data_IF_483562118793
#
_entry.id   IF_483562118793
#
_cell.length_a   1.000
_cell.length_b   1.000
_cell.length_c   1.000
_cell.angle_alpha   90.00
_cell.angle_beta   90.00
_cell.angle_gamma   90.00
#
_symmetry.space_group_name_H-M   'P 1'
#
loop_
_entity.id
_entity.type
_entity.pdbx_description
1 polymer ?
#
# COMPACT_ATOMS: atom_id res chain seq x y z
N UNK A 1 -11.89 25.04 -13.45
CA UNK A 1 -10.46 24.94 -13.30
C UNK A 1 -9.84 24.28 -14.01
N UNK A 2 -10.26 22.84 -14.69
CA UNK A 2 -9.54 21.59 -15.28
C UNK A 2 -9.65 21.59 -16.93
N UNK A 3 -10.20 23.18 -17.22
CA UNK A 3 -10.38 22.99 -18.98
C UNK A 3 -8.63 23.63 -19.42
N UNK A 4 -8.05 24.19 -18.93
CA UNK A 4 -6.98 25.18 -19.11
C UNK A 4 -5.46 24.50 -19.51
N UNK A 5 -5.42 23.22 -18.97
CA UNK A 5 -4.51 22.28 -19.21
C UNK A 5 -4.73 21.33 -20.13
N UNK A 6 -4.06 21.21 -21.70
CA UNK A 6 -4.20 20.62 -22.90
C UNK A 6 -4.05 18.92 -22.83
N UNK A 7 -4.45 18.12 -21.42
CA UNK A 7 -4.59 17.33 -21.16
C UNK A 7 -6.11 16.53 -21.59
N UNK A 8 -6.86 17.11 -21.97
CA UNK A 8 -8.28 17.11 -22.00
C UNK A 8 -9.20 16.18 -22.76
N UNK A 9 -8.28 15.08 -23.92
CA UNK A 9 -8.85 14.03 -24.31
C UNK A 9 -7.83 12.80 -24.28
N UNK A 10 -6.66 12.84 -24.47
CA UNK A 10 -5.66 11.26 -24.29
C UNK A 10 -5.77 10.48 -23.03
N UNK A 11 -5.71 11.43 -21.94
CA UNK A 11 -5.42 10.90 -20.18
C UNK A 11 -6.78 10.07 -20.03
N UNK A 12 -8.06 10.31 -20.40
CA UNK A 12 -9.34 9.89 -19.85
C UNK A 12 -9.42 8.53 -21.17
N UNK A 13 -9.07 8.83 -22.45
CA UNK A 13 -9.19 7.25 -22.81
C UNK A 13 -8.34 5.83 -22.77
N UNK A 14 -7.06 6.68 -22.12
CA UNK A 14 -6.45 4.97 -21.53
C UNK A 14 -7.15 4.35 -20.66
N UNK A 15 -7.31 4.79 -19.57
CA UNK A 15 -8.32 4.15 -18.42
C UNK A 15 -9.93 3.41 -18.98
N UNK A 16 -10.78 4.36 -20.02
CA UNK A 16 -11.83 3.49 -20.43
C UNK A 16 -11.15 1.92 -21.52
N UNK A 17 -10.03 2.22 -22.30
CA UNK A 17 -9.67 1.21 -23.21
C UNK A 17 -9.20 -0.06 -22.89
N UNK A 18 -8.95 0.18 -21.25
CA UNK A 18 -7.79 -0.71 -20.24
C UNK A 18 -9.16 -1.64 -19.69
N UNK A 19 -10.79 -0.95 -19.43
CA UNK A 19 -11.68 -1.02 -18.91
C UNK A 19 -12.04 -2.31 -19.67
N UNK A 20 -12.67 -1.76 -21.33
CA UNK A 20 -13.04 -2.83 -22.09
C UNK A 20 -12.48 -4.02 -22.60
N UNK A 21 -10.61 -3.39 -22.38
CA UNK A 21 -10.35 -4.78 -22.73
C UNK A 21 -10.15 -5.86 -21.53
N UNK A 22 -10.21 -5.56 -20.30
CA UNK A 22 -10.22 -6.42 -19.62
C UNK A 22 -11.84 -7.11 -19.47
N UNK A 23 -12.73 -6.48 -19.74
CA UNK A 23 -14.17 -7.17 -19.80
C UNK A 23 -13.88 -7.81 -21.12
N UNK A 24 -13.59 -7.60 -22.22
CA UNK A 24 -13.50 -8.23 -23.68
C UNK A 24 -12.28 -9.75 -23.21
N UNK A 25 -11.12 -9.47 -21.98
CA UNK A 25 -10.68 -10.93 -21.87
C UNK A 25 -11.53 -11.64 -21.11
N UNK A 26 -12.33 -11.26 -20.10
CA UNK A 26 -13.16 -11.97 -18.90
C UNK A 26 -14.31 -12.89 -19.75
N UNK A 27 -14.56 -12.15 -20.80
CA UNK A 27 -15.61 -12.57 -21.94
C UNK A 27 -15.44 -13.76 -22.53
N UNK A 28 -13.97 -13.45 -22.92
CA UNK A 28 -13.37 -14.57 -23.62
C UNK A 28 -12.96 -16.09 -22.87
N UNK A 29 -12.26 -15.89 -21.82
CA UNK A 29 -12.41 -16.87 -20.85
C UNK A 29 -13.60 -17.64 -20.68
N UNK A 30 -14.49 -16.50 -20.30
CA UNK A 30 -16.11 -17.42 -19.69
C UNK A 30 -16.44 -17.90 -20.79
N UNK A 31 -16.10 -17.45 -21.95
CA UNK A 31 -16.44 -18.65 -23.10
C UNK A 31 -16.14 -19.77 -23.65
N UNK A 32 -14.65 -19.80 -23.67
CA UNK A 32 -13.80 -20.81 -23.70
C UNK A 32 -14.03 -21.93 -22.06
N UNK A 33 -14.04 -21.56 -21.15
CA UNK A 33 -14.69 -22.23 -19.75
C UNK A 33 -16.18 -22.88 -20.38
N UNK A 34 -17.36 -22.29 -20.97
CA UNK A 34 -18.78 -22.92 -21.64
C UNK A 34 -18.58 -23.39 -22.58
N UNK A 35 -17.46 -23.43 -23.27
CA UNK A 35 -16.89 -24.23 -24.58
C UNK A 35 -16.42 -25.71 -23.59
N UNK A 36 -15.64 -25.68 -23.05
CA UNK A 36 -15.14 -26.82 -22.62
C UNK A 36 -16.25 -27.68 -21.03
N UNK A 37 -17.16 -27.00 -21.01
CA UNK A 37 -17.97 -27.32 -20.04
C UNK A 37 -19.52 -28.30 -20.96
N UNK A 38 -19.66 -27.43 -22.08
CA UNK A 38 -20.14 -28.28 -23.68
C UNK A 38 -19.76 -29.49 -23.85
N UNK A 39 -18.17 -29.29 -23.73
CA UNK A 39 -17.83 -30.65 -24.45
C UNK A 39 -17.49 -31.60 -23.41
N UNK A 40 -17.69 -31.55 -21.77
CA UNK A 40 -17.40 -32.42 -20.83
C UNK A 40 -18.68 -33.07 -20.60
N UNK A 41 -20.36 -32.49 -21.11
CA UNK A 41 -21.06 -32.67 -20.89
C UNK A 41 -21.81 -34.05 -21.89
N UNK A 42 -22.49 -34.69 -21.24
CA UNK A 42 -23.06 -35.76 -22.38
C UNK A 42 -24.01 -35.44 -23.10
N UNK A 43 -24.15 -36.15 -24.68
CA UNK A 43 -25.05 -35.11 -25.85
C UNK A 43 -26.35 -35.31 -25.30
N UNK A 44 -26.50 -36.28 -25.17
CA UNK A 44 -27.92 -36.40 -24.68
C UNK A 44 -28.29 -35.38 -23.58
N UNK A 45 -27.47 -34.81 -22.45
CA UNK A 45 -28.04 -33.93 -21.69
C UNK A 45 -27.78 -32.34 -21.95
N UNK A 46 -27.56 -32.38 -23.48
CA UNK A 46 -27.37 -31.11 -23.97
C UNK A 46 -28.51 -29.98 -24.03
N UNK A 47 -29.92 -30.47 -23.88
CA UNK A 47 -31.25 -30.03 -24.35
C UNK A 47 -31.48 -29.73 -22.78
N UNK A 48 -31.22 -30.33 -21.45
CA UNK A 48 -31.37 -30.36 -20.21
C UNK A 48 -30.72 -28.65 -19.44
N UNK A 49 -31.33 -28.31 -18.63
CA UNK A 49 -31.57 -26.95 -17.89
C UNK A 49 -29.58 -26.57 -17.61
N UNK A 50 -28.93 -27.45 -17.60
CA UNK A 50 -27.02 -27.37 -17.87
C UNK A 50 -26.63 -26.99 -19.13
N UNK A 51 -27.04 -27.81 -20.21
CA UNK A 51 -26.66 -27.59 -21.82
C UNK A 51 -27.42 -25.95 -22.44
N UNK A 52 -28.53 -26.12 -21.68
CA UNK A 52 -28.94 -24.65 -21.95
C UNK A 52 -27.94 -23.52 -21.36
N UNK A 53 -27.74 -23.24 -19.98
CA UNK A 53 -27.00 -23.05 -19.40
C UNK A 53 -25.90 -22.76 -20.17
N UNK A 54 -24.87 -23.14 -20.78
CA UNK A 54 -24.01 -22.92 -21.11
C UNK A 54 -23.95 -22.45 -22.73
N UNK A 55 -24.73 -22.84 -23.26
CA UNK A 55 -25.52 -22.02 -24.32
C UNK A 55 -25.33 -20.67 -24.40
N UNK A 56 -26.10 -20.13 -23.21
CA UNK A 56 -26.67 -19.34 -22.96
C UNK A 56 -25.19 -17.87 -22.49
N UNK A 57 -24.24 -19.11 -22.09
CA UNK A 57 -22.89 -17.91 -21.79
C UNK A 57 -22.20 -18.04 -23.15
N UNK A 58 -21.67 -18.81 -23.53
CA UNK A 58 -21.61 -18.75 -24.81
C UNK A 58 -22.36 -17.13 -25.85
N UNK A 59 -23.46 -17.73 -25.99
CA UNK A 59 -24.26 -16.35 -26.58
C UNK A 59 -24.27 -15.07 -26.18
N UNK A 60 -23.87 -15.07 -24.74
CA UNK A 60 -23.87 -14.11 -23.66
C UNK A 60 -22.47 -13.42 -23.89
N UNK A 61 -21.03 -14.36 -23.65
CA UNK A 61 -20.14 -14.00 -24.11
C UNK A 61 -19.46 -13.35 -25.31
N UNK A 62 -20.33 -13.77 -26.80
CA UNK A 62 -19.59 -13.56 -28.09
C UNK A 62 -20.61 -12.01 -28.41
N UNK A 63 -21.91 -12.09 -27.31
CA UNK A 63 -22.69 -10.62 -27.55
C UNK A 63 -21.86 -10.16 -26.56
N UNK A 64 -21.47 -10.08 -25.67
CA UNK A 64 -20.45 -8.73 -25.18
C UNK A 64 -18.94 -8.35 -25.73
N UNK A 65 -18.69 -9.41 -26.34
CA UNK A 65 -17.33 -9.13 -27.03
C UNK A 65 -17.74 -7.91 -28.24
N UNK A 66 -18.86 -8.35 -29.02
CA UNK A 66 -19.18 -7.62 -30.08
C UNK A 66 -19.51 -6.36 -29.84
N UNK A 67 -20.07 -5.76 -28.50
CA UNK A 67 -20.95 -4.73 -27.88
C UNK A 67 -19.13 -4.02 -27.55
N UNK A 68 -18.54 -4.48 -26.29
CA UNK A 68 -17.28 -3.90 -26.23
C UNK A 68 -16.64 -3.61 -27.71
N UNK A 69 -16.52 -4.38 -28.25
CA UNK A 69 -15.51 -4.39 -29.85
C UNK A 69 -16.45 -2.91 -30.24
N UNK A 70 -17.48 -2.18 -30.17
CA UNK A 70 -17.97 -1.41 -30.49
C UNK A 70 -17.67 -0.06 -29.91
N UNK A 71 -17.65 -0.58 -28.77
CA UNK A 71 -17.75 0.94 -27.75
C UNK A 71 -16.02 1.30 -27.67
N UNK A 72 -15.31 -0.18 -27.64
CA UNK A 72 -13.81 0.57 -28.21
C UNK A 72 -13.49 1.36 -29.07
N UNK A 73 -14.46 1.37 -30.60
CA UNK A 73 -14.27 2.39 -31.79
C UNK A 73 -14.17 3.29 -31.81
N UNK A 74 -15.27 4.01 -31.08
CA UNK A 74 -16.28 5.11 -30.40
C UNK A 74 -15.70 6.53 -29.58
N UNK A 75 -14.74 5.67 -28.78
CA UNK A 75 -14.47 6.74 -27.78
C UNK A 75 -13.49 7.46 -27.18
N UNK A 76 -13.45 8.75 -27.86
CA UNK A 76 -12.77 9.78 -27.00
C UNK A 76 -13.14 9.79 -25.33
N UNK A 77 -12.39 10.26 -24.63
CA UNK A 77 -12.09 10.89 -23.09
C UNK A 77 -13.81 11.06 -22.73
N UNK A 78 -14.13 9.77 -21.99
CA UNK A 78 -15.58 9.76 -21.02
C UNK A 78 -14.99 9.28 -19.46
N UNK A 79 -14.89 9.90 -18.71
CA UNK A 79 -14.32 9.62 -17.64
C UNK A 79 -15.70 8.83 -16.53
N UNK A 80 -17.06 9.90 -16.45
CA UNK A 80 -18.22 9.41 -15.49
C UNK A 80 -17.85 7.57 -15.66
N UNK A 81 -18.47 7.73 -17.33
CA UNK A 81 -18.90 6.15 -17.96
C UNK A 81 -17.81 5.29 -17.24
N UNK A 82 -16.43 5.31 -17.26
CA UNK A 82 -15.06 4.79 -16.72
C UNK A 82 -15.68 4.35 -15.40
N UNK A 83 -16.10 4.95 -14.33
CA UNK A 83 -16.31 4.04 -13.39
C UNK A 83 -17.50 3.31 -12.70
N UNK A 84 -18.53 3.48 -13.74
CA UNK A 84 -19.52 2.82 -13.83
C UNK A 84 -18.81 1.50 -14.37
N UNK A 85 -18.66 1.27 -14.94
CA UNK A 85 -17.43 0.37 -15.77
C UNK A 85 -16.53 -0.61 -14.97
N UNK A 86 -16.16 0.12 -14.44
CA UNK A 86 -14.83 -0.20 -13.16
C UNK A 86 -15.48 -1.41 -11.78
N UNK A 87 -16.54 -0.78 -11.19
CA UNK A 87 -16.83 -1.17 -10.22
C UNK A 87 -17.94 -2.21 -10.47
N UNK A 88 -19.16 -2.54 -10.30
CA UNK A 88 -20.13 -2.87 -10.26
C UNK A 88 -20.15 -4.04 -11.42
N UNK A 89 -20.17 -3.99 -12.97
CA UNK A 89 -20.22 -4.52 -13.89
C UNK A 89 -18.41 -5.78 -13.85
N UNK A 90 -17.81 -4.67 -13.88
CA UNK A 90 -16.69 -5.61 -13.77
C UNK A 90 -16.55 -6.87 -12.41
N UNK A 91 -16.97 -6.26 -11.20
CA UNK A 91 -16.78 -7.22 -10.06
C UNK A 91 -17.85 -8.85 -10.54
N UNK A 92 -19.18 -8.12 -11.15
CA UNK A 92 -20.17 -9.28 -11.07
C UNK A 92 -19.96 -10.43 -12.54
N UNK A 93 -19.02 -9.48 -13.49
CA UNK A 93 -18.61 -10.31 -14.63
C UNK A 93 -17.45 -11.36 -14.38
N UNK A 94 -16.37 -10.91 -13.34
CA UNK A 94 -14.94 -11.39 -12.68
C UNK A 94 -15.90 -12.59 -11.74
N UNK A 95 -16.65 -12.19 -11.25
CA UNK A 95 -17.42 -13.38 -9.87
C UNK A 95 -18.09 -14.66 -11.33
N UNK A 96 -18.58 -13.77 -11.97
CA UNK A 96 -19.57 -15.23 -12.93
C UNK A 96 -18.34 -15.77 -13.49
N UNK A 97 -17.11 -15.25 -14.23
CA UNK A 97 -16.44 -15.55 -15.29
C UNK A 97 -15.56 -16.85 -14.24
N UNK A 98 -15.17 -16.80 -12.72
CA UNK A 98 -14.81 -17.38 -11.99
C UNK A 98 -15.40 -18.60 -11.45
N UNK A 99 -16.76 -18.36 -11.30
CA UNK A 99 -17.69 -19.62 -10.87
C UNK A 99 -17.50 -20.73 -12.11
N UNK A 100 -17.76 -20.24 -13.56
CA UNK A 100 -17.65 -20.68 -14.58
C UNK A 100 -16.30 -21.32 -14.56
N UNK A 101 -15.20 -20.86 -14.50
CA UNK A 101 -13.69 -21.36 -14.46
C UNK A 101 -13.87 -22.51 -13.45
N UNK A 102 -14.53 -22.23 -12.17
CA UNK A 102 -13.80 -23.56 -11.40
C UNK A 102 -14.85 -23.99 -11.39
N UNK A 103 -15.88 -24.50 -12.51
CA UNK A 103 -17.21 -25.14 -12.60
C UNK A 103 -15.91 -26.24 -13.55
N UNK A 104 -15.56 -25.36 -14.46
CA UNK A 104 -14.74 -26.11 -15.81
C UNK A 104 -13.83 -26.89 -15.64
N UNK A 105 -13.04 -26.52 -14.54
CA UNK A 105 -11.85 -27.35 -14.51
C UNK A 105 -12.52 -28.10 -13.06
N UNK A 106 -12.77 -28.34 -12.18
CA UNK A 106 -13.46 -29.45 -11.91
C UNK A 106 -14.24 -30.51 -12.53
N UNK A 107 -15.61 -29.99 -13.91
CA UNK A 107 -15.86 -30.48 -14.43
C UNK A 107 -14.69 -31.56 -15.34
N UNK A 108 -13.73 -31.29 -15.73
CA UNK A 108 -12.59 -31.75 -16.45
C UNK A 108 -11.70 -32.65 -15.72
N UNK A 109 -11.00 -32.22 -14.55
CA UNK A 109 -10.69 -33.10 -13.25
C UNK A 109 -11.94 -34.27 -13.28
N UNK A 110 -13.10 -34.51 -13.24
CA UNK A 110 -14.01 -35.80 -12.81
C UNK A 110 -14.15 -36.78 -13.89
N UNK A 111 -14.15 -35.66 -15.71
CA UNK A 111 -13.98 -36.50 -17.05
C UNK A 111 -12.55 -37.20 -16.84
N UNK A 112 -12.05 -36.33 -16.30
CA UNK A 112 -10.08 -36.98 -16.56
C UNK A 112 -10.19 -38.52 -15.96
N UNK A 113 -10.79 -38.53 -14.35
CA UNK A 113 -10.90 -39.50 -13.35
C UNK A 113 -11.86 -40.27 -13.78
N UNK A 114 -12.74 -40.38 -14.58
CA UNK A 114 -13.75 -41.19 -15.12
C UNK A 114 -13.08 -42.00 -16.16
N UNK A 115 -12.11 -41.08 -17.36
CA UNK A 115 -11.85 -41.55 -18.33
C UNK A 115 -10.40 -42.92 -17.53
N UNK A 116 -9.57 -42.73 -16.96
CA UNK A 116 -8.87 -43.85 -16.23
C UNK A 116 -9.44 -45.30 -15.99
N UNK A 117 -10.63 -45.16 -15.76
CA UNK A 117 -11.11 -46.28 -14.81
C UNK A 117 -12.31 -46.80 -16.38
N UNK A 118 -11.96 -46.49 -17.48
CA UNK A 118 -12.82 -47.30 -18.53
C UNK A 118 -14.29 -46.58 -18.75
N UNK A 119 -14.84 -45.71 -18.15
CA UNK A 119 -16.23 -45.09 -18.30
C UNK A 119 -15.78 -43.72 -18.95
N UNK A 120 -15.13 -44.14 -19.99
CA UNK A 120 -14.62 -42.54 -21.43
C UNK A 120 -16.07 -42.10 -21.51
N UNK A 121 -17.04 -41.89 -20.65
CA UNK A 121 -18.33 -40.91 -20.82
C UNK A 121 -18.16 -39.20 -20.32
N UNK A 122 -18.84 -38.63 -21.11
CA UNK A 122 -19.15 -37.11 -20.90
C UNK A 122 -19.72 -37.04 -19.50
N UNK A 123 -19.50 -36.37 -18.78
CA UNK A 123 -20.40 -36.38 -17.41
C UNK A 123 -21.65 -36.12 -17.52
N UNK A 124 -22.70 -37.23 -16.99
CA UNK A 124 -23.83 -37.08 -16.38
C UNK A 124 -24.42 -35.25 -16.09
N UNK A 125 -25.60 -34.76 -16.51
CA UNK A 125 -26.22 -33.54 -15.94
C UNK A 125 -26.10 -33.91 -14.57
N UNK A 126 -26.40 -34.78 -13.68
CA UNK A 126 -26.43 -34.74 -12.22
C UNK A 126 -25.03 -34.46 -11.51
N UNK A 127 -24.08 -34.79 -11.93
CA UNK A 127 -22.47 -35.28 -11.48
C UNK A 127 -22.07 -33.45 -12.03
N UNK A 128 -22.45 -33.15 -13.19
CA UNK A 128 -22.44 -31.85 -13.67
C UNK A 128 -23.19 -30.32 -12.59
N UNK A 129 -24.31 -30.75 -12.18
CA UNK A 129 -25.25 -30.44 -11.55
C UNK A 129 -24.46 -29.45 -9.99
N UNK A 130 -23.57 -31.29 -9.14
CA UNK A 130 -23.29 -30.71 -8.17
C UNK A 130 -21.94 -30.39 -8.35
N UNK A 131 -21.12 -30.07 -9.26
CA UNK A 131 -19.83 -28.82 -9.57
C UNK A 131 -20.26 -27.66 -9.54
N UNK A 132 -21.38 -27.42 -10.35
CA UNK A 132 -21.94 -26.13 -10.28
C UNK A 132 -22.33 -25.74 -9.06
N UNK A 133 -23.35 -26.36 -8.66
CA UNK A 133 -23.30 -26.03 -6.70
C UNK A 133 -22.38 -25.51 -6.28
N UNK A 134 -20.76 -26.43 -6.12
CA UNK A 134 -20.19 -26.37 -5.70
C UNK A 134 -19.13 -25.03 -5.81
N UNK A 135 -19.65 -25.00 -7.44
CA UNK A 135 -18.62 -23.71 -7.60
C UNK A 135 -19.50 -22.28 -7.64
N UNK A 136 -20.42 -21.97 -7.38
CA UNK A 136 -21.25 -20.90 -7.63
C UNK A 136 -21.80 -20.74 -5.90
N UNK A 137 -21.41 -21.67 -5.02
CA UNK A 137 -21.48 -21.81 -3.76
C UNK A 137 -20.28 -20.79 -3.21
N UNK A 138 -19.25 -21.49 -3.31
CA UNK A 138 -17.42 -20.92 -3.05
C UNK A 138 -17.95 -18.99 -3.81
N UNK A 139 -18.65 -18.81 -4.93
CA UNK A 139 -18.41 -17.55 -4.95
C UNK A 139 -19.83 -16.47 -5.16
N UNK A 140 -20.67 -17.21 -4.60
CA UNK A 140 -21.71 -16.28 -3.91
C UNK A 140 -22.33 -16.28 -2.60
N UNK A 141 -21.84 -17.26 -2.16
CA UNK A 141 -22.14 -17.38 -0.73
C UNK A 141 -23.25 -17.07 -0.57
N UNK A 142 -24.09 -17.93 -0.12
CA UNK A 142 -25.72 -17.62 0.49
C UNK A 142 -26.79 -17.27 -0.50
N UNK A 143 -26.58 -17.92 -1.95
CA UNK A 143 -27.78 -17.45 -2.57
C UNK A 143 -28.39 -18.73 -3.02
N UNK A 144 -29.82 -18.69 -2.96
CA UNK A 144 -30.28 -19.84 -2.55
C UNK A 144 -31.23 -19.92 -4.02
N UNK A 145 -31.00 -19.27 -5.01
CA UNK A 145 -31.52 -19.18 -6.49
C UNK A 145 -31.10 -20.53 -7.27
N UNK A 146 -29.85 -20.98 -6.95
CA UNK A 146 -29.63 -21.98 -7.36
C UNK A 146 -28.79 -21.70 -8.78
N UNK A 147 -27.59 -22.62 -9.80
CA UNK A 147 -26.29 -21.79 -10.00
C UNK A 147 -26.75 -21.72 -11.25
N UNK A 148 -28.12 -22.04 -12.08
CA UNK A 148 -28.37 -21.83 -12.91
C UNK A 148 -28.89 -20.17 -13.22
N UNK A 149 -29.29 -20.23 -12.09
CA UNK A 149 -30.19 -18.49 -12.11
C UNK A 149 -29.56 -17.33 -11.73
N UNK A 150 -28.40 -17.68 -10.96
CA UNK A 150 -27.30 -16.91 -10.64
C UNK A 150 -26.35 -16.72 -11.75
N UNK A 151 -26.07 -17.49 -12.30
CA UNK A 151 -25.50 -17.11 -13.68
C UNK A 151 -25.87 -16.57 -14.38
N UNK A 152 -27.45 -17.04 -14.67
CA UNK A 152 -27.99 -15.80 -15.66
C UNK A 152 -28.26 -14.68 -15.19
N UNK A 153 -28.67 -14.60 -14.00
CA UNK A 153 -28.82 -13.36 -13.22
C UNK A 153 -27.49 -11.95 -13.91
N UNK A 154 -26.28 -12.58 -13.16
CA UNK A 154 -25.53 -12.03 -13.04
C UNK A 154 -25.12 -11.77 -14.61
N UNK A 155 -25.09 -12.38 -15.99
CA UNK A 155 -24.75 -12.30 -17.05
C UNK A 155 -25.89 -11.07 -17.89
N UNK A 156 -27.07 -11.39 -17.32
CA UNK A 156 -28.46 -10.48 -18.17
C UNK A 156 -27.81 -9.05 -16.96
N UNK A 157 -27.31 -9.28 -16.61
CA UNK A 157 -26.80 -7.63 -15.33
C UNK A 157 -25.77 -6.73 -15.83
N UNK A 158 -24.98 -7.89 -16.47
CA UNK A 158 -24.03 -7.38 -17.22
C UNK A 158 -23.65 -6.85 -18.62
N UNK A 159 -24.79 -7.48 -19.14
CA UNK A 159 -25.49 -7.52 -20.53
C UNK A 159 -26.08 -6.25 -20.29
N UNK A 160 -27.02 -5.95 -19.48
CA UNK A 160 -28.01 -4.45 -19.65
C UNK A 160 -26.76 -3.48 -19.72
N UNK A 161 -25.99 -3.25 -18.51
CA UNK A 161 -24.97 -2.36 -18.25
C UNK A 161 -23.84 -1.57 -19.65
N UNK A 162 -23.39 -3.17 -20.08
CA UNK A 162 -22.67 -3.16 -21.29
C UNK A 162 -23.49 -2.24 -22.49
N UNK A 163 -25.02 -2.82 -22.60
CA UNK A 163 -25.83 -2.40 -23.65
C UNK A 163 -26.29 -1.10 -23.40
N UNK A 164 -26.57 -0.19 -21.83
CA UNK A 164 -26.44 1.20 -21.83
C UNK A 164 -25.25 1.71 -22.36
N UNK A 165 -24.25 1.28 -21.99
CA UNK A 165 -23.14 1.81 -22.73
C UNK A 165 -22.88 1.99 -23.82
N UNK A 166 -23.11 0.87 -24.50
CA UNK A 166 -23.29 0.86 -26.26
C UNK A 166 -24.37 1.67 -26.75
N UNK A 167 -25.29 1.61 -26.37
CA UNK A 167 -26.42 3.18 -26.66
C UNK A 167 -25.80 4.69 -26.34
N UNK A 168 -25.45 4.71 -25.09
CA UNK A 168 -24.95 5.91 -24.75
C UNK A 168 -23.82 6.65 -25.64
N UNK A 169 -23.07 5.33 -25.93
CA UNK A 169 -21.92 5.42 -27.11
C UNK A 169 -22.49 5.95 -28.63
N UNK A 170 -23.13 5.15 -28.83
CA UNK A 170 -23.87 5.59 -30.31
C UNK A 170 -24.85 6.64 -30.29
N UNK A 171 -25.75 7.46 -29.52
CA UNK A 171 -26.24 8.35 -29.39
C UNK A 171 -25.11 9.57 -29.35
N UNK A 172 -24.12 9.53 -28.23
CA UNK A 172 -23.32 10.89 -28.44
C UNK A 172 -22.01 11.14 -29.57
N UNK A 173 -22.30 9.88 -30.80
CA UNK A 173 -21.08 10.44 -31.45
C UNK A 173 -21.68 11.30 -32.92
N UNK A 174 -22.98 11.55 -32.94
CA UNK A 174 -23.12 13.47 -33.79
C UNK A 174 -22.64 14.64 -32.83
N UNK A 175 -22.54 14.67 -31.29
CA UNK A 175 -22.08 15.83 -30.67
C UNK A 175 -20.42 15.72 -30.78
N UNK A 176 -19.68 14.30 -31.12
CA UNK A 176 -18.21 13.73 -30.93
C UNK A 176 -17.20 14.47 -32.75
N UNK A 177 -18.79 14.25 -33.36
CA UNK A 177 -17.73 14.69 -34.77
C UNK A 177 -17.67 15.98 -35.21
N UNK A 178 -18.71 16.70 -33.98
CA UNK A 178 -18.49 18.32 -34.27
C UNK A 178 -17.55 18.92 -33.47
N UNK A 179 -17.22 17.89 -32.72
CA UNK A 179 -15.32 17.91 -31.90
C UNK A 179 -13.74 17.95 -32.61
N UNK A 180 -14.50 17.23 -33.65
CA UNK A 180 -12.90 16.40 -34.13
C UNK A 180 -12.95 17.02 -35.45
N UNK A 181 -13.36 17.88 -35.60
CA UNK A 181 -12.97 18.93 -37.26
C UNK A 181 -12.29 20.11 -36.63
N UNK A 182 -11.18 19.64 -35.31
CA UNK A 182 -9.87 20.10 -35.05
C UNK A 182 -8.66 19.24 -35.52
N UNK A 183 -8.07 19.65 -37.36
CA UNK A 183 -6.59 18.81 -37.40
C UNK A 183 -6.71 17.68 -37.25
N UNK A 184 -6.49 16.34 -37.44
CA UNK A 184 -5.54 15.11 -37.60
C UNK A 184 -4.38 15.26 -38.05
N UNK A 185 -3.73 16.02 -36.83
CA UNK A 185 -2.02 15.60 -36.83
C UNK A 185 -1.78 14.45 -36.83
N UNK A 186 -0.99 14.14 -37.91
CA UNK A 186 -0.33 12.56 -38.44
C UNK A 186 0.19 12.37 -36.91
N UNK A 187 -0.35 10.68 -36.42
CA UNK A 187 0.12 10.16 -35.50
C UNK A 187 1.37 10.37 -35.29
N UNK A 188 2.46 10.80 -34.14
CA UNK A 188 3.26 11.22 -33.66
C UNK A 188 4.22 9.87 -33.39
N UNK A 189 5.46 9.83 -34.54
CA UNK A 189 5.67 8.41 -34.48
C UNK A 189 6.69 8.39 -33.07
N UNK A 190 5.78 6.56 -32.90
CA UNK A 190 6.41 6.19 -31.49
C UNK A 190 8.22 6.27 -31.05
N UNK A 191 8.93 6.85 -32.03
CA UNK A 191 10.33 7.03 -31.13
C UNK A 191 10.06 8.67 -30.42
N UNK A 192 9.44 9.53 -30.98
CA UNK A 192 9.24 10.97 -30.59
C UNK A 192 8.50 10.67 -29.33
N UNK A 193 7.08 9.71 -28.86
CA UNK A 193 6.59 8.96 -27.42
C UNK A 193 7.50 8.97 -26.60
N UNK A 194 8.34 7.79 -26.93
CA UNK A 194 9.60 7.46 -26.20
C UNK A 194 10.22 8.43 -25.94
N UNK A 195 10.66 9.33 -26.60
CA UNK A 195 11.77 10.46 -26.21
C UNK A 195 11.03 11.34 -25.63
N UNK A 196 9.56 11.64 -25.40
CA UNK A 196 8.81 12.40 -24.69
C UNK A 196 8.73 11.77 -23.74
N UNK A 197 8.17 10.27 -23.14
CA UNK A 197 8.35 9.82 -21.77
C UNK A 197 9.92 9.84 -21.04
N UNK A 198 11.00 9.74 -21.94
CA UNK A 198 12.73 9.72 -21.13
C UNK A 198 12.73 11.29 -20.58
N UNK A 199 12.15 12.09 -21.25
CA UNK A 199 12.51 13.13 -21.14
C UNK A 199 11.71 13.62 -19.46
N UNK A 200 10.22 13.11 -19.67
CA UNK A 200 10.01 13.52 -18.30
C UNK A 200 10.03 12.97 -17.17
N UNK A 201 10.67 11.28 -17.44
CA UNK A 201 11.33 10.89 -16.57
C UNK A 201 12.77 11.35 -16.06
N UNK A 202 13.10 11.98 -16.33
CA UNK A 202 13.92 12.71 -15.93
C UNK A 202 13.87 13.40 -15.31
N UNK A 203 12.60 14.66 -15.64
CA UNK A 203 12.66 15.64 -14.85
C UNK A 203 12.40 15.59 -13.72
N UNK A 204 11.62 14.38 -13.52
CA UNK A 204 10.79 13.48 -12.27
C UNK A 204 12.08 13.08 -11.52
N UNK A 205 12.93 12.74 -12.01
CA UNK A 205 14.07 12.38 -11.55
C UNK A 205 15.23 13.26 -11.10
N UNK A 206 15.27 14.45 -11.69
CA UNK A 206 16.21 15.49 -10.79
C UNK A 206 14.95 16.18 -10.05
N UNK A 207 13.62 16.14 -9.71
CA UNK A 207 12.97 16.54 -8.84
C UNK A 207 13.11 15.73 -7.71
N UNK A 208 12.95 14.45 -7.50
CA UNK A 208 13.38 14.04 -6.58
C UNK A 208 14.64 13.77 -5.66
N UNK A 209 15.56 13.64 -6.86
CA UNK A 209 17.10 14.12 -5.97
C UNK A 209 17.18 15.44 -5.83
N UNK A 210 16.55 16.64 -5.93
CA UNK A 210 16.53 17.62 -4.67
C UNK A 210 15.96 17.60 -3.70
N UNK A 211 14.36 16.59 -3.75
CA UNK A 211 13.48 16.36 -2.80
C UNK A 211 14.56 15.52 -1.56
N UNK A 212 15.01 14.48 -2.04
CA UNK A 212 16.19 14.18 -1.41
C UNK A 212 17.35 14.47 -0.68
N UNK A 213 18.16 15.55 -1.46
CA UNK A 213 18.94 15.87 -0.82
C UNK A 213 18.12 16.90 0.08
N UNK A 214 17.56 17.94 -0.27
CA UNK A 214 16.85 18.47 1.35
C UNK A 214 16.41 17.72 2.15
N UNK A 215 15.73 16.59 2.16
CA UNK A 215 15.85 15.88 3.20
C UNK A 215 17.03 15.20 4.05
N UNK A 216 18.11 15.10 3.43
CA UNK A 216 19.51 14.75 4.08
C UNK A 216 19.62 15.78 4.98
N UNK A 217 19.41 17.30 4.25
CA UNK A 217 20.09 18.66 4.88
C UNK A 217 19.21 18.71 6.46
N UNK A 218 17.57 18.09 6.08
CA UNK A 218 16.27 17.90 7.62
C UNK A 218 17.97 17.52 8.38
N UNK A 219 17.84 16.04 8.30
CA UNK A 219 18.47 15.11 8.83
C UNK A 219 19.62 15.57 9.62
N UNK A 220 20.79 16.14 9.04
CA UNK A 220 21.75 16.99 9.33
C UNK A 220 21.53 17.89 10.33
N UNK A 221 20.32 18.72 10.36
CA UNK A 221 19.95 19.86 10.99
C UNK A 221 19.62 19.32 12.22
N UNK A 222 18.43 18.44 12.40
CA UNK A 222 17.83 17.85 13.10
C UNK A 222 19.49 16.93 14.40
N UNK A 223 19.62 16.20 13.73
CA UNK A 223 20.96 15.75 14.22
C UNK A 223 21.80 16.41 14.86
N UNK A 224 22.18 17.59 14.39
CA UNK A 224 23.09 18.75 15.65
C UNK A 224 21.77 19.59 16.53
N UNK A 225 20.61 19.61 16.10
CA UNK A 225 19.57 20.06 17.07
C UNK A 225 19.69 19.16 18.30
N UNK A 226 19.45 17.44 18.14
CA UNK A 226 19.47 16.75 19.27
C UNK A 226 21.46 16.18 20.19
N UNK A 227 21.93 16.74 19.34
CA UNK A 227 23.33 17.06 20.01
C UNK A 227 22.98 18.06 21.16
N UNK A 228 23.02 19.53 20.49
CA UNK A 228 22.77 19.95 21.80
C UNK A 228 21.45 19.86 22.57
N UNK A 229 20.40 19.64 22.43
CA UNK A 229 19.83 19.52 23.83
C UNK A 229 19.83 18.17 24.26
N UNK A 230 21.09 17.07 24.00
CA UNK A 230 21.60 16.23 24.68
C UNK A 230 22.70 16.55 25.95
N UNK A 231 23.29 17.75 25.19
CA UNK A 231 24.37 18.29 26.08
C UNK A 231 23.94 19.37 27.13
N UNK A 232 22.74 19.82 26.63
CA UNK A 232 21.75 20.84 27.73
C UNK A 232 21.72 19.92 28.92
N UNK A 233 21.06 18.64 28.95
CA UNK A 233 20.35 17.68 30.05
C UNK A 233 21.83 17.25 30.01
N UNK A 234 22.86 16.79 30.21
CA UNK A 234 24.05 16.25 30.77
C UNK A 234 24.22 17.16 31.59
N UNK A 235 24.52 19.14 31.26
CA UNK A 235 24.61 20.26 32.37
C UNK A 235 23.07 19.98 33.46
N UNK A 236 22.29 20.44 32.61
CA UNK A 236 21.22 20.32 33.75
C UNK A 236 21.17 18.94 35.09
N UNK A 237 21.69 17.85 34.50
CA UNK A 237 21.26 16.53 35.39
C UNK A 237 22.73 17.27 36.33
N UNK A 238 24.08 17.70 35.98
CA UNK A 238 25.36 17.96 36.60
C UNK A 238 24.60 18.95 38.18
N UNK A 239 24.44 19.87 37.34
CA UNK A 239 23.57 21.28 38.41
C UNK A 239 22.95 20.59 39.40
N UNK A 240 21.85 19.53 39.06
CA UNK A 240 20.97 19.29 39.72
C UNK A 240 21.78 17.95 40.87
N UNK A 241 21.99 16.94 40.81
CA UNK A 241 22.82 16.69 41.32
C UNK A 241 24.18 17.34 42.42
N UNK A 242 24.73 18.57 41.77
CA UNK A 242 25.43 19.39 42.61
C UNK A 242 24.67 19.92 44.16
N UNK A 243 23.60 20.23 43.44
CA UNK A 243 22.35 20.92 43.96
C UNK A 243 21.88 20.03 45.09
N UNK A 244 21.91 18.91 45.24
CA UNK A 244 20.84 17.87 46.16
C UNK A 244 22.28 17.62 46.90
N UNK A 245 23.90 17.45 46.46
CA UNK A 245 24.89 17.03 47.46
C UNK A 245 24.98 18.38 48.43
N UNK A 246 24.61 19.81 48.03
CA UNK A 246 24.99 20.62 48.93
C UNK A 246 23.95 20.72 49.60
N UNK A 247 22.54 20.77 49.16
CA UNK A 247 21.27 20.53 50.32
C UNK A 247 21.37 19.65 51.19
N UNK A 248 21.55 18.52 51.07
CA UNK A 248 21.52 17.13 51.93
C UNK A 248 23.17 17.50 53.01
N UNK A 249 24.27 17.64 52.55
CA UNK A 249 25.50 18.93 53.48
C UNK A 249 24.73 20.11 54.23
N UNK A 250 23.54 20.90 53.97
CA UNK A 250 23.24 21.83 54.77
C UNK A 250 21.73 21.62 55.72
N UNK A 251 21.68 20.36 54.82
CA UNK A 251 20.18 19.60 56.02
C UNK A 251 20.99 19.36 57.24
N UNK A 252 21.87 18.23 57.06
CA UNK A 252 22.79 17.23 58.21
C UNK A 252 23.84 18.76 59.08
N UNK A 253 24.39 19.55 58.30
CA UNK A 253 24.62 20.86 59.61
C UNK A 253 23.79 21.35 59.70
N UNK A 254 22.33 21.85 59.64
CA UNK A 254 21.50 22.02 60.24
C UNK A 254 20.70 20.79 61.19
N UNK A 255 20.55 20.00 61.32
CA UNK A 255 20.39 19.27 62.23
C UNK A 255 21.40 18.90 63.42
N UNK A 256 22.30 18.76 63.18
CA UNK A 256 23.55 18.87 63.81
C UNK A 256 23.79 20.30 65.10
N UNK A 257 23.43 21.23 63.99
CA UNK A 257 23.58 22.78 65.02
C UNK A 257 22.05 22.61 65.83
N UNK A 258 20.97 22.13 65.53
CA UNK A 258 19.85 22.15 66.22
C UNK A 258 19.87 21.25 67.38
N UNK A 259 20.12 20.05 67.57
CA UNK A 259 21.35 19.50 68.54
C UNK A 259 21.50 19.90 69.45
N UNK A 260 22.87 20.50 68.94
CA UNK A 260 24.06 21.20 70.09
C UNK A 260 22.81 22.41 70.60
N UNK A 261 22.30 23.14 70.10
CA UNK A 261 21.47 24.14 70.80
C UNK A 261 20.32 23.38 71.72
N UNK A 262 19.82 22.18 71.13
CA UNK A 262 19.07 21.84 72.04
C UNK A 262 19.60 21.24 73.67
N UNK A 263 20.95 21.01 73.96
CA UNK A 263 21.74 20.35 74.89
C UNK A 263 21.73 21.67 75.54
N UNK A 264 22.11 22.50 74.92
CA UNK A 264 22.65 23.95 76.00
C UNK A 264 21.21 24.15 76.28
N UNK A 265 20.15 24.20 75.82
CA UNK A 265 18.64 24.34 76.37
C UNK A 265 18.47 23.82 77.34
N UNK A 266 18.54 22.52 77.73
CA UNK A 266 18.37 21.50 78.44
C UNK A 266 19.40 21.91 79.35
N UNK A 267 20.75 21.94 79.44
CA UNK A 267 22.23 22.35 80.15
C UNK A 267 21.42 23.46 81.01
N UNK A 268 21.05 24.49 80.30
CA UNK A 268 20.69 25.70 81.09
C UNK A 268 19.03 26.10 82.07
N UNK A 269 18.00 25.23 81.19
CA UNK A 269 17.02 24.75 82.19
C UNK A 269 17.27 24.09 83.59
N UNK A 270 18.16 22.88 83.17
CA UNK A 270 18.78 22.49 84.89
C UNK A 270 19.59 22.93 85.84
N UNK A 271 20.03 24.56 85.35
CA UNK A 271 20.78 25.00 85.98
C UNK A 271 20.09 26.05 86.78
N UNK A 272 18.33 26.43 85.78
CA UNK A 272 17.97 27.05 86.46
C UNK A 272 16.85 26.27 87.39
N UNK A 273 16.89 25.28 87.55
CA UNK A 273 15.64 24.25 88.20
C UNK A 273 16.89 24.23 89.53
N UNK A 274 17.87 24.06 89.65
CA UNK A 274 19.15 23.78 90.80
C UNK A 274 19.44 24.88 91.47
N UNK A 275 19.04 25.87 91.33
CA UNK A 275 18.95 27.47 91.76
C UNK A 275 17.61 28.07 92.20
N UNK A 276 17.18 28.34 93.90
CA UNK A 276 15.57 28.68 93.95
C UNK A 276 15.52 30.01 93.45
N UNK A 277 16.31 30.23 93.01
CA UNK A 277 16.09 32.41 92.43
C UNK A 277 17.09 32.18 91.17
N UNK A 278 16.62 32.44 90.24
CA UNK A 278 16.56 32.94 88.58
C UNK A 278 17.74 34.17 88.79
N UNK A 279 18.94 33.77 88.38
CA UNK A 279 19.99 35.05 88.08
C UNK A 279 19.33 35.74 86.74
N UNK A 280 19.39 36.30 86.89
CA UNK A 280 18.95 37.51 85.11
C UNK A 280 20.21 37.07 84.39
N UNK A 281 21.06 37.20 84.44
CA UNK A 281 22.27 36.58 83.22
C UNK A 281 21.84 35.26 82.99
N UNK A 282 21.23 34.09 83.40
CA UNK A 282 20.85 32.97 83.09
C UNK A 282 19.64 32.91 82.29
N UNK A 283 18.84 33.34 82.53
CA UNK A 283 17.42 34.01 82.05
C UNK A 283 17.52 33.98 80.63
N UNK A 284 18.76 35.64 80.11
CA UNK A 284 18.57 36.26 79.28
C UNK A 284 19.06 35.21 78.27
N UNK A 285 20.41 34.34 79.33
CA UNK A 285 21.06 33.22 77.84
C UNK A 285 20.07 32.13 77.48
N UNK A 286 18.97 31.90 78.60
CA UNK A 286 18.33 30.98 77.83
C UNK A 286 16.70 31.63 77.01
N UNK A 287 16.95 32.68 77.03
CA UNK A 287 16.02 33.25 76.41
C UNK A 287 16.63 33.08 74.86
N UNK A 288 17.76 33.99 75.06
CA UNK A 288 18.97 34.22 73.44
C UNK A 288 18.60 32.45 72.81
N UNK A 289 19.02 31.56 73.79
CA UNK A 289 19.18 30.05 72.86
C UNK A 289 17.60 29.66 72.91
N UNK A 290 16.56 30.31 73.16
CA UNK A 290 15.54 30.02 72.86
C UNK A 290 15.22 30.11 70.89
N UNK A 291 15.18 31.37 71.17
CA UNK A 291 15.49 32.71 69.87
C UNK A 291 15.85 31.67 68.92
N UNK A 292 17.29 31.94 69.07
CA UNK A 292 18.00 30.75 68.24
C UNK A 292 17.48 29.60 67.39
N UNK A 293 16.88 28.13 68.44
CA UNK A 293 16.29 27.33 68.58
C UNK A 293 14.95 27.52 67.23
N UNK A 294 14.54 28.55 67.89
CA UNK A 294 13.10 29.01 67.10
C UNK A 294 13.56 29.16 65.72
N UNK A 295 14.66 29.94 65.41
CA UNK A 295 15.35 30.55 64.49
C UNK A 295 15.56 29.01 63.54
N UNK A 296 16.32 28.22 63.98
CA UNK A 296 16.91 26.90 63.15
C UNK A 296 15.72 26.29 63.23
N UNK A 297 14.42 26.04 64.05
CA UNK A 297 12.94 25.24 63.24
C UNK A 297 12.69 25.90 62.41
N UNK A 298 13.03 26.87 62.04
CA UNK A 298 12.13 27.96 60.66
C UNK A 298 13.21 27.72 59.01
N UNK A 299 14.44 27.42 59.37
CA UNK A 299 15.06 27.38 58.73
C UNK A 299 15.10 25.66 58.34
N UNK A 300 14.77 24.76 58.93
CA UNK A 300 14.83 23.60 58.87
C UNK A 300 13.47 23.21 58.13
N UNK A 301 12.38 24.14 58.31
CA UNK A 301 10.71 23.31 57.46
C UNK A 301 11.61 24.49 56.15
N UNK A 302 12.20 25.29 56.14
CA UNK A 302 13.11 26.09 54.58
C UNK A 302 13.07 25.08 53.63
N UNK A 303 14.18 24.16 54.49
CA UNK A 303 14.97 23.04 53.56
C UNK A 303 14.29 22.33 53.00
N UNK A 304 12.94 21.69 54.17
CA UNK A 304 12.39 20.57 53.84
C UNK A 304 11.42 20.82 52.82
N UNK A 305 10.60 22.07 52.36
CA UNK A 305 10.42 22.45 51.34
C UNK A 305 11.30 22.74 50.22
N UNK A 306 12.49 23.12 50.25
CA UNK A 306 13.16 23.02 49.20
C UNK A 306 13.37 21.60 48.87
N UNK A 307 13.50 20.60 50.16
CA UNK A 307 13.92 19.19 49.57
C UNK A 307 12.63 18.47 48.70
N UNK A 308 11.40 19.57 48.84
CA UNK A 308 10.07 18.46 48.29
C UNK A 308 9.99 19.35 46.90
N UNK A 309 10.28 20.49 46.38
CA UNK A 309 10.46 21.24 45.14
C UNK A 309 11.58 20.32 44.20
N UNK A 310 12.67 20.13 44.43
CA UNK A 310 13.66 18.90 44.31
C UNK A 310 13.14 17.92 43.98
N UNK A 311 12.66 16.83 44.51
CA UNK A 311 11.84 15.67 44.13
C UNK A 311 10.76 15.80 42.96
N UNK A 312 10.11 16.75 43.04
CA UNK A 312 9.31 17.33 41.92
C UNK A 312 10.04 17.68 40.59
N UNK A 313 11.29 18.27 40.81
CA UNK A 313 12.02 18.18 39.50
C UNK A 313 12.56 17.19 38.99
N UNK A 314 13.32 16.39 40.23
CA UNK A 314 13.54 14.74 39.76
C UNK A 314 12.59 14.07 39.27
N UNK A 315 11.31 14.30 39.22
CA UNK A 315 10.39 13.63 38.85
C UNK A 315 10.02 14.31 36.91
N UNK A 316 10.08 14.99 36.93
CA UNK A 316 10.19 15.83 35.71
C UNK A 316 11.30 15.80 34.77
N UNK A 317 12.21 15.41 35.51
CA UNK A 317 13.76 15.02 34.76
C UNK A 317 13.31 13.57 34.20
N UNK A 318 13.43 12.93 35.39
CA UNK A 318 13.23 11.09 34.79
C UNK A 318 11.45 11.31 33.39
N UNK A 319 10.92 11.91 33.70
CA UNK A 319 9.70 12.01 32.56
C UNK A 319 9.99 12.41 31.14
N UNK A 320 10.98 13.31 31.08
CA UNK A 320 11.89 13.71 29.77
C UNK A 320 13.00 13.16 29.47
N UNK A 321 13.76 12.08 30.15
CA UNK A 321 14.32 11.37 29.95
C UNK A 321 13.89 9.79 28.70
N UNK A 322 12.65 9.33 29.72
CA UNK A 322 11.92 8.62 29.48
C UNK A 322 11.21 9.22 27.63
N UNK A 323 10.65 10.29 27.81
CA UNK A 323 10.48 11.04 26.42
C UNK A 323 11.52 11.13 25.17
N UNK A 324 12.54 10.84 25.81
CA UNK A 324 14.11 11.27 24.83
C UNK A 324 14.47 9.51 24.70
N UNK A 325 14.29 8.14 25.19
CA UNK A 325 14.21 7.11 25.03
C UNK A 325 13.27 7.32 24.07
N UNK A 326 12.14 6.87 23.94
CA UNK A 326 10.93 6.46 23.03
C UNK A 326 11.49 7.75 21.67
N UNK A 327 11.59 8.68 21.91
CA UNK A 327 12.27 9.26 20.22
C UNK A 327 12.93 8.85 19.74
N UNK A 328 14.27 8.25 20.16
CA UNK A 328 15.31 7.60 19.84
C UNK A 328 15.10 6.07 19.07
N UNK A 329 14.36 5.59 19.79
CA UNK A 329 13.70 4.64 19.71
C UNK A 329 13.08 4.46 18.30
N UNK A 330 12.31 5.16 18.44
CA UNK A 330 11.15 5.53 17.07
C UNK A 330 12.09 6.13 16.07
N UNK A 331 13.32 7.19 16.19
CA UNK A 331 13.58 7.43 15.23
C UNK A 331 14.60 6.29 14.27
N UNK A 332 15.23 4.83 15.47
CA UNK A 332 16.05 3.67 15.00
C UNK A 332 15.22 3.15 13.60
N UNK A 333 13.94 2.91 14.79
CA UNK A 333 13.14 2.06 13.69
C UNK A 333 12.37 3.27 12.56
N UNK A 334 12.46 3.75 12.74
CA UNK A 334 12.23 4.77 11.06
C UNK A 334 13.61 4.75 10.05
N UNK A 335 14.45 4.77 10.63
CA UNK A 335 16.07 4.63 10.08
C UNK A 335 15.97 2.71 9.50
N UNK A 336 15.78 1.96 10.30
CA UNK A 336 16.00 0.74 9.78
C UNK A 336 14.83 0.62 8.47
N UNK A 337 13.82 1.13 8.80
CA UNK A 337 12.71 1.34 7.95
C UNK A 337 12.79 1.80 6.42
N UNK A 338 13.31 2.89 6.26
CA UNK A 338 13.95 3.46 5.53
C UNK A 338 15.23 3.04 4.78
N UNK A 339 15.92 2.23 5.59
CA UNK A 339 17.15 1.27 5.26
C UNK A 339 16.43 0.17 4.00
N UNK A 340 15.27 -0.62 4.87
CA UNK A 340 14.93 -1.70 4.35
C UNK A 340 14.12 -1.67 3.31
N UNK A 341 13.46 -0.22 2.71
CA UNK A 341 12.88 0.52 1.38
C UNK A 341 13.86 0.53 0.88
N UNK A 342 15.25 1.00 0.92
CA UNK A 342 15.94 1.17 -0.36
C UNK A 342 16.92 0.00 -0.46
N UNK A 343 16.99 -1.45 0.18
CA UNK A 343 17.41 -2.17 -0.37
C UNK A 343 16.19 -3.22 -1.25
N UNK A 344 15.02 -3.15 -1.20
CA UNK A 344 13.99 -3.55 -1.73
C UNK A 344 13.76 -2.76 -3.20
N UNK A 345 14.33 -1.39 -3.01
CA UNK A 345 14.06 -0.43 -4.42
C UNK A 345 15.56 -1.13 -5.56
N UNK A 346 16.68 -1.11 -4.26
CA UNK A 346 17.85 -1.55 -4.97
C UNK A 346 17.25 -3.41 -5.78
N UNK A 347 16.94 -4.12 -4.95
CA UNK A 347 16.46 -5.50 -5.61
C UNK A 347 15.76 -5.12 -7.26
N UNK A 348 14.27 -4.25 -6.37
CA UNK A 348 13.48 -3.82 -7.57
C UNK A 348 14.62 -3.57 -9.16
N UNK A 349 15.22 -2.98 -8.65
CA UNK A 349 16.38 -2.20 -10.09
C UNK A 349 17.00 -3.63 -10.69
N UNK A 350 17.48 -4.14 -9.90
CA UNK A 350 18.12 -5.70 -10.29
C UNK A 350 17.37 -6.13 -11.09
N UNK A 351 16.54 -6.75 -10.87
CA UNK A 351 15.32 -7.50 -11.41
C UNK A 351 14.90 -6.74 -12.53
N UNK A 352 14.59 -5.63 -12.80
CA UNK A 352 14.09 -4.93 -14.10
C UNK A 352 15.30 -4.39 -14.83
N UNK A 353 16.52 -4.54 -14.54
CA UNK A 353 17.90 -4.37 -15.48
C UNK A 353 17.96 -6.04 -15.75
N UNK A 354 17.74 -7.38 -15.44
CA UNK A 354 17.61 -8.53 -15.64
C UNK A 354 16.91 -8.55 -16.76
N UNK A 355 15.29 -8.15 -16.49
CA UNK A 355 14.30 -8.25 -17.39
C UNK A 355 14.48 -7.64 -18.58
N UNK A 356 15.41 -6.51 -18.49
CA UNK A 356 16.20 -5.99 -20.15
C UNK A 356 17.01 -6.18 -20.71
N UNK A 357 17.64 -7.05 -19.76
CA UNK A 357 18.94 -8.27 -20.63
C UNK A 357 18.07 -9.02 -21.54
N UNK A 358 17.21 -9.97 -20.75
CA UNK A 358 16.38 -10.95 -21.12
C UNK A 358 15.52 -10.39 -22.65
N UNK A 359 14.47 -9.22 -22.35
CA UNK A 359 14.15 -8.99 -23.61
C UNK A 359 15.11 -8.47 -24.94
N UNK A 360 16.29 -7.82 -24.55
CA UNK A 360 17.28 -7.61 -25.79
C UNK A 360 17.94 -8.60 -26.17
N UNK A 361 18.61 -9.82 -25.33
CA UNK A 361 18.75 -11.45 -26.03
C UNK A 361 17.55 -12.01 -26.73
N UNK A 362 16.30 -12.11 -26.54
CA UNK A 362 15.39 -12.17 -27.17
C UNK A 362 15.30 -11.57 -28.65
N UNK A 363 15.08 -10.35 -28.65
CA UNK A 363 15.12 -9.17 -29.76
C UNK A 363 16.27 -9.59 -31.05
N UNK A 364 17.37 -9.82 -30.08
CA UNK A 364 18.29 -10.60 -31.21
C UNK A 364 18.54 -11.53 -31.61
N UNK A 365 17.65 -12.44 -30.74
CA UNK A 365 17.38 -14.23 -31.24
C UNK A 365 16.46 -13.99 -32.76
N UNK A 366 15.46 -13.03 -32.55
CA UNK A 366 14.22 -12.95 -33.47
C UNK A 366 14.75 -12.55 -34.36
N UNK A 367 16.05 -10.70 -34.47
CA UNK A 367 16.75 -10.43 -35.76
C UNK A 367 17.51 -11.74 -36.30
N UNK A 368 18.27 -12.36 -35.68
CA UNK A 368 19.55 -13.26 -36.32
C UNK A 368 18.05 -14.96 -36.83
N UNK A 369 17.16 -14.71 -36.51
CA UNK A 369 15.99 -16.23 -37.31
C UNK A 369 15.14 -15.24 -38.62
N UNK A 370 14.69 -13.78 -38.20
CA UNK A 370 14.54 -13.44 -39.44
C UNK A 370 15.56 -13.52 -40.90
N UNK A 371 16.77 -13.12 -40.24
CA UNK A 371 18.07 -12.95 -41.35
C UNK A 371 18.31 -14.56 -41.93
N UNK A 372 18.09 -15.29 -40.96
CA UNK A 372 18.45 -16.75 -41.53
C UNK A 372 17.30 -17.33 -42.31
N UNK A 373 15.89 -16.59 -42.18
CA UNK A 373 14.87 -17.15 -42.88
C UNK A 373 14.80 -16.26 -44.34
N UNK A 374 15.16 -15.26 -44.42
CA UNK A 374 15.29 -14.35 -45.83
C UNK A 374 16.27 -14.95 -46.50
N UNK A 375 18.04 -15.66 -46.11
CA UNK A 375 18.59 -16.13 -46.34
C UNK A 375 18.11 -17.54 -46.97
N UNK A 376 17.57 -18.65 -46.68
CA UNK A 376 16.61 -19.40 -46.97
C UNK A 376 15.64 -19.20 -48.00
N UNK A 377 14.94 -18.03 -47.90
CA UNK A 377 14.02 -17.64 -49.16
C UNK A 377 14.81 -17.52 -50.16
N UNK A 378 16.01 -16.08 -50.10
CA UNK A 378 16.58 -16.53 -51.67
C UNK A 378 17.65 -17.69 -52.18
N UNK A 379 17.85 -18.89 -51.16
CA UNK A 379 18.32 -19.98 -51.60
C UNK A 379 17.60 -20.51 -52.48
N UNK A 380 15.83 -20.60 -51.86
CA UNK A 380 14.68 -21.75 -52.68
C UNK A 380 14.57 -20.45 -54.25
N UNK A 381 14.48 -19.15 -54.00
CA UNK A 381 14.13 -18.68 -55.41
C UNK A 381 15.19 -19.17 -56.14
N UNK A 382 16.47 -18.53 -55.73
CA UNK A 382 17.71 -18.88 -56.84
C UNK A 382 17.56 -20.92 -57.83
N UNK A 383 17.26 -21.61 -56.64
CA UNK A 383 16.91 -22.91 -56.60
C UNK A 383 15.32 -23.40 -57.67
N UNK A 384 14.49 -22.33 -57.82
CA UNK A 384 13.17 -22.38 -58.58
C UNK A 384 13.40 -21.19 -59.92
N UNK A 385 14.70 -20.46 -59.72
CA UNK A 385 14.70 -19.72 -61.26
C UNK A 385 15.84 -20.82 -61.83
N UNK A 386 16.79 -21.70 -61.41
CA UNK A 386 17.54 -22.66 -62.13
C UNK A 386 16.69 -23.95 -62.47
N UNK A 387 15.36 -24.24 -61.74
CA UNK A 387 14.53 -25.47 -62.48
C UNK A 387 13.96 -24.89 -63.20
N UNK A 388 13.43 -23.55 -63.44
CA UNK A 388 12.61 -22.94 -64.68
C UNK A 388 13.61 -22.71 -65.91
N UNK A 389 14.82 -22.42 -65.64
CA UNK A 389 16.03 -22.39 -66.76
C UNK A 389 16.44 -23.85 -67.18
N UNK A 390 16.39 -24.89 -66.60
CA UNK A 390 16.01 -25.93 -67.44
C UNK A 390 15.23 -26.46 -67.86
N UNK A 391 13.64 -26.37 -67.46
CA UNK A 391 12.82 -26.15 -68.20
C UNK A 391 12.66 -25.58 -69.59
N UNK A 392 13.29 -24.59 -70.29
CA UNK A 392 13.48 -23.95 -71.32
C UNK A 392 14.50 -24.11 -72.32
N UNK A 393 15.66 -25.34 -72.16
CA UNK A 393 16.12 -25.93 -72.33
C UNK A 393 15.49 -27.23 -72.87
#
# INVERSE_FOLDING_TARGET
MWSGLGMGSSAAREPVLRACSALDALARALHADATALSHVLQATDKQHELGQLHELIQNSSSALQQQLKSVRRTTPSWCELVERLRTECATTLWRCARAVALAARAAAACAATAGERGEGAPLTAQALSAVWAAATDKMYQQDDHGPVRTIRHALNSVSADVNKLATFTQDNEYDMMSLTNVQQDKPTPPVVLRAQLVKKQLEETKTLTIKLENKEADIKELKKALKAKQEELSEMQIRRELGERKLSAAASAAELRAEQLQRKLDDAHNQLKSTDEPTPPVVLRAQLVKKQLEETKTLTIKLENKEADIKELKKALKAKQEELSEMQIRRELGERKLSAAASAADAKQEELSEMQIRRELGERKLSAAASAAELRAEQLQRKLDDAHNQLKR
#
